data_IF_434896458345
#
_entry.id   IF_434896458345
#
_cell.length_a   1.000
_cell.length_b   1.000
_cell.length_c   1.000
_cell.angle_alpha   90.00
_cell.angle_beta   90.00
_cell.angle_gamma   90.00
#
_symmetry.space_group_name_H-M   'P 1'
#
loop_
_entity.id
_entity.type
_entity.pdbx_description
1 polymer ?
#
# COMPACT_ATOMS: atom_id res chain seq x y z
N UNK A 1 -26.10 -0.42 20.72
CA UNK A 1 -26.48 -0.13 19.51
C UNK A 1 -26.25 -0.31 18.34
N UNK A 2 -24.77 -0.51 17.54
CA UNK A 2 -24.40 -0.04 15.90
C UNK A 2 -25.54 -0.14 14.86
N UNK A 3 -25.81 0.92 14.74
CA UNK A 3 -27.28 0.68 13.63
C UNK A 3 -26.17 0.26 12.33
N UNK A 4 -27.71 -0.76 10.94
CA UNK A 4 -26.55 -1.13 10.35
C UNK A 4 -26.13 0.09 9.15
N UNK A 5 -25.55 -0.27 8.08
CA UNK A 5 -24.85 0.84 7.00
C UNK A 5 -25.66 1.20 6.82
N UNK A 6 -26.21 2.81 6.28
CA UNK A 6 -27.53 3.50 5.81
C UNK A 6 -27.96 2.66 4.56
N UNK A 7 -28.93 2.77 4.03
CA UNK A 7 -29.15 1.96 2.83
C UNK A 7 -28.51 2.40 1.39
N UNK A 8 -28.37 3.72 1.67
CA UNK A 8 -28.27 4.28 0.61
C UNK A 8 -26.50 4.62 0.19
N UNK A 9 -25.79 3.12 0.47
CA UNK A 9 -24.38 3.09 -0.65
C UNK A 9 -24.45 2.19 -1.37
N UNK A 10 -25.17 1.92 -2.00
CA UNK A 10 -25.19 0.94 -3.19
C UNK A 10 -24.71 0.01 -3.34
N UNK A 11 -24.04 -0.55 -1.82
CA UNK A 11 -23.76 -2.25 -1.70
C UNK A 11 -24.35 -3.09 -0.97
N UNK A 12 -24.62 -4.63 -1.12
CA UNK A 12 -24.72 -5.68 -0.60
C UNK A 12 -23.82 -6.20 -0.32
N UNK A 13 -23.53 -7.15 0.73
CA UNK A 13 -22.89 -8.70 1.81
C UNK A 13 -23.15 -9.81 0.33
N UNK A 14 -22.63 -10.48 -0.27
CA UNK A 14 -22.56 -11.65 -0.52
C UNK A 14 -21.50 -12.70 -0.13
N UNK A 15 -22.20 -13.62 0.33
CA UNK A 15 -21.64 -14.28 1.48
C UNK A 15 -21.56 -15.67 1.03
N UNK A 16 -20.35 -16.17 1.15
CA UNK A 16 -19.86 -17.49 0.09
C UNK A 16 -19.21 -18.09 1.36
N UNK A 17 -19.68 -19.94 1.39
CA UNK A 17 -19.51 -20.79 2.20
C UNK A 17 -17.76 -20.87 2.07
N UNK A 18 -17.17 -21.69 3.32
CA UNK A 18 -15.75 -21.96 3.17
C UNK A 18 -16.12 -22.99 4.16
N UNK A 19 -15.16 -23.90 3.71
CA UNK A 19 -14.92 -25.19 4.48
C UNK A 19 -14.37 -24.86 5.66
N UNK A 20 -13.48 -23.86 6.14
CA UNK A 20 -12.30 -23.85 7.19
C UNK A 20 -13.11 -22.99 8.55
N UNK A 21 -13.88 -22.32 8.72
CA UNK A 21 -14.58 -22.12 9.55
C UNK A 21 -15.28 -20.79 10.08
N UNK A 22 -15.73 -19.89 8.83
CA UNK A 22 -16.33 -18.74 8.57
C UNK A 22 -16.89 -18.71 7.10
N UNK A 23 -18.42 -18.25 6.85
CA UNK A 23 -18.23 -17.58 5.09
C UNK A 23 -17.80 -16.23 5.47
N UNK A 24 -17.40 -15.92 4.13
CA UNK A 24 -16.57 -14.91 3.52
C UNK A 24 -17.82 -14.37 3.00
N UNK A 25 -17.62 -12.83 3.72
CA UNK A 25 -18.92 -11.52 3.31
C UNK A 25 -17.93 -10.70 2.07
N UNK A 26 -18.36 -10.54 0.90
CA UNK A 26 -17.86 -10.18 -0.03
C UNK A 26 -18.83 -8.52 -0.20
N UNK A 27 -18.14 -7.66 -0.11
CA UNK A 27 -19.25 -6.52 -0.61
C UNK A 27 -19.42 -6.20 -2.14
N UNK A 28 -20.37 -6.00 -2.97
CA UNK A 28 -20.97 -6.22 -4.03
C UNK A 28 -21.89 -5.11 -4.11
N UNK A 29 -21.75 -4.12 -5.63
CA UNK A 29 -22.70 -3.26 -5.67
C UNK A 29 -23.92 -3.68 -6.28
N UNK A 30 -25.20 -2.97 -5.28
CA UNK A 30 -26.28 -4.01 -5.67
C UNK A 30 -27.00 -4.23 -7.31
N UNK A 31 -26.53 -3.46 -8.22
CA UNK A 31 -26.42 -3.66 -9.72
C UNK A 31 -26.16 -4.72 -10.13
N UNK A 32 -24.52 -5.26 -9.87
CA UNK A 32 -23.77 -6.30 -9.54
C UNK A 32 -24.25 -7.56 -9.17
N UNK A 33 -24.81 -7.57 -7.56
CA UNK A 33 -25.11 -8.32 -7.04
C UNK A 33 -25.72 -10.06 -7.80
N UNK A 34 -26.61 -9.49 -8.42
CA UNK A 34 -27.28 -10.84 -9.33
C UNK A 34 -26.22 -11.69 -10.68
N UNK A 35 -25.65 -10.66 -10.85
CA UNK A 35 -24.84 -11.15 -11.93
C UNK A 35 -23.28 -11.83 -11.00
N UNK A 36 -23.21 -11.59 -10.48
CA UNK A 36 -22.22 -12.02 -9.45
C UNK A 36 -22.64 -13.41 -8.75
N UNK A 37 -23.67 -13.59 -8.45
CA UNK A 37 -23.84 -14.68 -7.58
C UNK A 37 -24.47 -15.57 -8.94
N UNK A 38 -24.73 -15.45 -10.02
CA UNK A 38 -25.33 -16.12 -11.25
C UNK A 38 -23.92 -16.54 -11.70
N UNK A 39 -22.69 -15.76 -11.65
CA UNK A 39 -21.48 -16.34 -12.27
C UNK A 39 -20.86 -17.48 -11.26
N UNK A 40 -21.36 -17.08 -9.66
CA UNK A 40 -20.54 -17.72 -8.76
C UNK A 40 -21.51 -19.76 -9.10
N UNK A 41 -22.45 -19.53 -9.21
CA UNK A 41 -23.31 -20.55 -8.88
C UNK A 41 -22.52 -21.26 -10.19
N UNK A 42 -22.53 -20.53 -11.18
CA UNK A 42 -22.42 -21.23 -12.81
C UNK A 42 -20.80 -22.17 -12.78
N UNK A 43 -20.12 -21.42 -12.24
CA UNK A 43 -18.64 -21.97 -11.80
C UNK A 43 -18.49 -22.99 -10.74
N UNK A 44 -19.47 -23.77 -9.93
CA UNK A 44 -19.58 -24.61 -8.85
C UNK A 44 -19.59 -24.16 -7.71
N UNK A 45 -19.22 -22.49 -7.69
CA UNK A 45 -20.04 -22.19 -5.95
C UNK A 45 -20.55 -22.07 -5.72
N UNK A 46 -21.15 -21.89 -4.17
CA UNK A 46 -22.41 -21.09 -3.28
C UNK A 46 -22.17 -19.96 -2.88
N UNK A 47 -23.61 -19.74 -3.05
CA UNK A 47 -23.97 -18.19 -2.07
C UNK A 47 -24.88 -18.73 -1.32
N UNK A 48 -24.31 -17.96 -0.09
CA UNK A 48 -25.72 -17.81 1.28
C UNK A 48 -26.78 -16.78 1.28
N UNK A 49 -27.81 -16.81 0.28
CA UNK A 49 -28.78 -15.39 0.61
C UNK A 49 -29.87 -15.12 1.85
N UNK A 50 -29.57 -15.68 2.53
CA UNK A 50 -29.88 -15.40 4.30
C UNK A 50 -28.77 -15.80 5.09
N UNK A 51 -28.05 -15.45 5.35
CA UNK A 51 -26.80 -15.55 6.16
C UNK A 51 -27.23 -14.14 7.23
N UNK A 52 -27.79 -14.40 8.61
CA UNK A 52 -27.48 -12.91 8.91
C UNK A 52 -26.68 -13.83 10.18
N UNK A 53 -25.79 -12.97 10.24
CA UNK A 53 -24.67 -12.93 11.63
C UNK A 53 -24.84 -12.80 13.10
N UNK A 54 -26.40 -12.56 13.12
CA UNK A 54 -26.89 -12.84 14.53
C UNK A 54 -27.81 -13.94 14.82
N UNK A 55 -27.76 -15.08 13.82
CA UNK A 55 -28.19 -16.48 14.31
C UNK A 55 -27.79 -17.30 14.99
N UNK A 56 -28.00 -18.35 15.61
CA UNK A 56 -27.40 -18.78 16.33
C UNK A 56 -26.76 -20.01 15.70
N UNK A 57 -28.10 -20.51 14.36
CA UNK A 57 -27.33 -21.43 13.31
C UNK A 57 -25.61 -20.87 12.89
N UNK A 58 -25.50 -20.19 12.50
CA UNK A 58 -24.32 -19.47 12.36
C UNK A 58 -23.16 -19.57 13.08
N UNK A 59 -22.83 -19.78 14.56
CA UNK A 59 -21.75 -19.95 15.47
C UNK A 59 -21.75 -21.74 15.24
N UNK A 60 -19.77 -21.81 14.68
CA UNK A 60 -19.14 -22.90 14.53
C UNK A 60 -18.00 -22.84 14.79
N UNK A 61 -18.39 -21.90 16.57
CA UNK A 61 -17.07 -22.36 17.20
C UNK A 61 -17.35 -23.33 18.18
N UNK A 62 -16.45 -24.45 18.62
CA UNK A 62 -16.64 -25.88 19.46
C UNK A 62 -17.00 -25.63 20.69
N UNK A 63 -16.49 -24.16 21.19
CA UNK A 63 -16.91 -23.54 22.58
C UNK A 63 -18.61 -23.74 22.79
N UNK A 64 -19.55 -23.90 21.93
CA UNK A 64 -20.67 -23.42 21.95
C UNK A 64 -21.18 -25.14 21.57
N UNK A 65 -20.72 -25.97 21.08
CA UNK A 65 -21.52 -27.55 20.45
C UNK A 65 -22.15 -27.89 21.59
N UNK A 66 -21.97 -27.53 23.31
CA UNK A 66 -23.26 -28.09 23.90
C UNK A 66 -24.71 -27.56 23.49
N UNK A 67 -24.44 -25.92 23.38
CA UNK A 67 -25.68 -25.19 23.56
C UNK A 67 -26.43 -25.54 22.47
N UNK A 68 -27.62 -25.41 22.61
CA UNK A 68 -29.17 -25.72 22.36
C UNK A 68 -29.63 -24.63 20.90
N UNK A 69 -30.26 -24.66 20.21
CA UNK A 69 -30.26 -23.40 19.04
C UNK A 69 -30.81 -22.14 20.05
N UNK A 70 -31.32 -22.30 20.91
CA UNK A 70 -32.74 -21.38 21.20
C UNK A 70 -30.76 -20.63 21.96
N UNK A 71 -30.49 -21.58 22.91
CA UNK A 71 -29.28 -20.10 23.85
C UNK A 71 -28.28 -19.87 22.68
N UNK A 72 -28.16 -20.37 21.56
CA UNK A 72 -27.27 -20.20 20.70
C UNK A 72 -27.50 -18.51 19.89
N UNK A 73 -29.36 -19.07 19.64
CA UNK A 73 -29.57 -17.51 19.16
C UNK A 73 -29.63 -16.76 20.39
N UNK A 74 -29.72 -16.51 21.53
CA UNK A 74 -29.35 -15.58 22.18
C UNK A 74 -28.36 -14.93 22.50
N UNK A 75 -27.07 -15.80 21.90
CA UNK A 75 -25.52 -15.16 22.60
C UNK A 75 -25.57 -14.69 21.22
N UNK A 76 -25.71 -15.11 19.78
CA UNK A 76 -25.01 -14.79 18.43
C UNK A 76 -25.17 -13.31 18.24
N UNK A 77 -25.96 -12.49 18.74
CA UNK A 77 -25.98 -10.90 18.49
C UNK A 77 -24.68 -10.34 19.24
N UNK A 78 -24.44 -10.88 20.86
CA UNK A 78 -23.04 -10.31 21.49
C UNK A 78 -22.03 -10.95 20.68
N UNK A 79 -21.74 -12.06 20.13
CA UNK A 79 -20.78 -12.69 20.02
C UNK A 79 -20.61 -11.73 18.37
N UNK A 80 -21.57 -11.68 17.41
CA UNK A 80 -20.97 -10.48 16.24
C UNK A 80 -21.26 -9.50 16.42
N UNK A 81 -21.75 -8.39 17.89
CA UNK A 81 -21.25 -7.05 18.20
C UNK A 81 -19.46 -7.46 18.89
N UNK A 82 -19.48 -8.87 19.87
CA UNK A 82 -17.98 -8.54 19.89
C UNK A 82 -16.82 -8.36 18.64
N UNK A 83 -17.13 -9.01 17.91
CA UNK A 83 -16.69 -9.28 16.52
C UNK A 83 -16.01 -7.73 15.68
N UNK A 84 -17.51 -7.18 15.90
CA UNK A 84 -17.37 -6.27 14.89
C UNK A 84 -16.47 -5.10 16.06
N UNK A 85 -16.78 -5.15 17.23
CA UNK A 85 -15.97 -4.02 18.45
C UNK A 85 -14.28 -4.31 18.11
N UNK A 86 -14.27 -5.69 18.04
CA UNK A 86 -12.66 -6.24 17.49
C UNK A 86 -12.19 -5.58 16.38
N UNK A 87 -12.92 -5.57 15.07
CA UNK A 87 -12.87 -5.20 13.87
C UNK A 87 -12.47 -3.89 13.39
N UNK A 88 -13.76 -2.83 14.36
CA UNK A 88 -13.49 -1.90 14.74
C UNK A 88 -12.46 -1.34 15.58
N UNK A 89 -11.55 -1.71 16.15
CA UNK A 89 -10.34 -1.39 16.57
C UNK A 89 -9.08 -1.67 15.33
N UNK A 90 -9.49 -2.22 14.23
CA UNK A 90 -8.33 -2.35 13.20
C UNK A 90 -8.70 -1.54 12.29
N UNK A 91 -9.99 -1.06 12.10
CA UNK A 91 -10.88 0.34 11.33
C UNK A 91 -9.97 1.83 12.02
N UNK A 92 -9.44 2.39 11.26
CA UNK A 92 -8.40 3.67 11.61
C UNK A 92 -9.87 4.82 12.12
N UNK A 93 -9.65 5.07 12.92
CA UNK A 93 -10.78 6.29 13.41
C UNK A 93 -9.90 7.57 12.77
N UNK A 94 -10.87 8.89 12.22
CA UNK A 94 -10.73 10.35 11.87
C UNK A 94 -10.07 10.79 13.34
N UNK A 95 -9.15 11.60 13.36
CA UNK A 95 -8.01 12.15 13.75
C UNK A 95 -8.30 13.11 14.79
N UNK A 96 -8.75 12.84 16.28
CA UNK A 96 -8.28 13.31 17.26
C UNK A 96 -6.83 13.70 17.81
N UNK A 97 -6.24 14.41 18.17
CA UNK A 97 -5.39 14.99 18.39
C UNK A 97 -4.57 14.29 20.17
N UNK A 98 -5.31 13.48 20.28
CA UNK A 98 -4.51 13.25 21.83
C UNK A 98 -4.47 12.28 22.50
N UNK A 99 -4.44 11.27 21.72
CA UNK A 99 -4.34 9.70 22.07
C UNK A 99 -2.88 8.96 22.73
N UNK A 100 -2.33 8.36 23.65
CA UNK A 100 -1.29 8.22 23.95
C UNK A 100 -0.78 7.05 23.61
N UNK A 101 -2.19 6.10 22.84
CA UNK A 101 -1.53 4.37 22.21
C UNK A 101 -1.36 4.76 20.73
N UNK A 102 -0.84 6.47 20.19
CA UNK A 102 -0.33 6.87 18.67
C UNK A 102 0.55 5.44 18.22
N UNK A 103 0.62 5.34 17.14
CA UNK A 103 1.67 4.85 16.28
C UNK A 103 2.06 6.20 16.17
N UNK A 104 3.92 5.44 16.72
CA UNK A 104 4.84 6.42 16.93
C UNK A 104 5.62 6.20 15.28
N UNK A 105 6.56 7.00 15.12
CA UNK A 105 7.57 6.84 13.66
C UNK A 105 6.70 6.19 12.31
N UNK A 106 5.64 7.02 12.32
CA UNK A 106 4.56 6.91 10.94
C UNK A 106 5.75 7.66 9.41
N UNK A 107 5.56 7.02 8.20
CA UNK A 107 6.05 7.35 7.18
C UNK A 107 5.31 7.29 6.15
N UNK A 108 4.90 8.19 5.38
CA UNK A 108 4.46 8.69 4.37
C UNK A 108 4.85 9.50 2.61
N UNK A 109 4.38 8.79 2.06
CA UNK A 109 4.85 9.01 0.86
C UNK A 109 3.54 9.95 -0.04
N UNK A 110 3.62 10.93 -0.73
CA UNK A 110 2.44 12.09 -1.27
C UNK A 110 2.93 11.99 -2.61
N UNK A 111 2.15 11.40 -3.75
CA UNK A 111 2.03 11.81 -4.98
C UNK A 111 1.16 12.77 -5.47
N UNK A 112 1.65 13.59 -6.26
CA UNK A 112 0.96 14.56 -7.37
C UNK A 112 0.16 13.90 -8.13
N UNK A 113 -1.36 14.08 -7.83
CA UNK A 113 -2.28 13.15 -9.20
C UNK A 113 -1.98 13.09 -10.16
N UNK A 114 -1.26 14.22 -10.91
CA UNK A 114 -0.95 14.46 -12.23
C UNK A 114 0.11 13.50 -12.60
N UNK A 115 0.98 12.86 -11.64
CA UNK A 115 1.73 12.03 -12.19
C UNK A 115 0.93 10.69 -12.69
N UNK A 116 1.52 10.43 -14.10
CA UNK A 116 0.87 9.41 -14.94
C UNK A 116 1.55 8.03 -15.22
N UNK A 117 2.73 7.90 -14.51
CA UNK A 117 3.36 6.76 -14.32
C UNK A 117 2.95 5.64 -12.89
N UNK A 118 3.21 4.50 -13.55
CA UNK A 118 3.04 3.33 -12.79
C UNK A 118 3.34 3.68 -11.56
N UNK A 119 2.96 3.12 -10.29
CA UNK A 119 3.55 3.57 -8.77
C UNK A 119 2.91 2.18 -7.99
N UNK A 120 4.11 1.30 -8.02
CA UNK A 120 3.93 -0.30 -7.12
C UNK A 120 4.36 0.47 -5.88
N UNK A 121 3.16 -0.04 -4.81
CA UNK A 121 3.75 -0.09 -3.35
C UNK A 121 4.81 -1.79 -3.31
N UNK A 122 5.94 -1.65 -2.57
CA UNK A 122 6.34 -2.96 -2.19
C UNK A 122 5.86 -3.38 -0.65
N UNK A 123 5.36 -4.04 -0.54
CA UNK A 123 4.94 -4.54 1.10
C UNK A 123 6.22 -5.95 1.59
N UNK A 124 7.17 -5.10 2.65
CA UNK A 124 8.15 -5.93 2.90
C UNK A 124 7.36 -7.21 3.86
N UNK A 125 8.12 -7.86 3.89
CA UNK A 125 7.41 -9.59 4.82
C UNK A 125 8.38 -8.95 6.43
N UNK A 126 9.71 -8.33 5.82
CA UNK A 126 10.45 -8.59 7.28
C UNK A 126 10.02 -7.05 8.21
N UNK A 127 9.67 -7.93 9.56
CA UNK A 127 9.54 -6.94 10.54
C UNK A 127 9.87 -5.38 10.47
N UNK A 128 10.97 -5.31 10.44
CA UNK A 128 12.12 -3.92 10.85
C UNK A 128 11.40 -3.13 9.33
N UNK A 129 11.39 -3.89 8.29
CA UNK A 129 11.53 -2.85 7.23
C UNK A 129 10.00 -2.35 6.98
N UNK A 130 9.32 -2.73 7.54
CA UNK A 130 7.70 -2.78 7.05
C UNK A 130 6.83 -1.79 8.09
N UNK A 131 8.23 -1.20 9.36
CA UNK A 131 8.08 -0.47 10.50
C UNK A 131 8.77 0.70 10.14
N UNK A 132 10.03 0.87 9.69
CA UNK A 132 11.14 1.70 9.27
C UNK A 132 11.01 2.03 7.40
N UNK A 133 10.82 1.88 6.36
CA UNK A 133 10.82 1.78 5.26
C UNK A 133 9.23 1.49 5.13
N UNK A 134 8.93 3.36 4.06
CA UNK A 134 8.11 3.24 3.13
C UNK A 134 8.90 2.70 1.73
N UNK A 135 8.38 1.55 0.81
CA UNK A 135 8.99 1.43 -0.50
C UNK A 135 8.04 1.61 -2.00
N UNK A 136 8.44 2.20 -3.12
CA UNK A 136 7.68 2.32 -3.85
C UNK A 136 8.65 1.89 -5.25
N UNK A 137 8.34 1.22 -6.27
CA UNK A 137 8.30 1.50 -7.67
C UNK A 137 7.81 2.64 -8.38
N UNK A 138 8.66 3.50 -8.73
CA UNK A 138 7.93 4.52 -10.17
C UNK A 138 8.41 3.78 -11.87
N UNK A 139 7.10 3.65 -12.09
CA UNK A 139 7.48 3.61 -13.91
C UNK A 139 8.52 2.20 -14.15
N UNK A 140 8.31 1.16 -12.95
CA UNK A 140 9.21 0.23 -13.21
C UNK A 140 10.38 0.72 -13.45
N UNK A 141 11.13 1.65 -13.32
CA UNK A 141 12.82 2.05 -13.40
C UNK A 141 13.32 2.40 -12.20
N UNK A 142 12.56 3.50 -11.12
CA UNK A 142 13.45 4.23 -10.04
C UNK A 142 12.35 3.18 -9.03
N UNK A 143 12.99 2.63 -7.94
CA UNK A 143 13.02 2.28 -6.87
C UNK A 143 13.35 3.57 -5.79
N UNK A 144 12.25 3.73 -4.91
CA UNK A 144 12.44 4.41 -3.66
C UNK A 144 11.95 4.34 -2.25
N UNK A 145 13.28 4.28 -1.56
CA UNK A 145 12.82 3.95 -0.34
C UNK A 145 12.37 5.40 0.57
N UNK A 146 11.46 5.67 1.16
CA UNK A 146 11.43 6.55 2.16
C UNK A 146 11.96 5.85 3.52
N UNK A 147 12.95 6.42 4.18
CA UNK A 147 13.49 5.22 5.48
C UNK A 147 13.61 6.59 6.70
N UNK A 148 12.82 6.26 7.69
CA UNK A 148 12.82 6.70 8.99
C UNK A 148 13.58 5.96 10.19
N UNK A 149 15.16 6.33 10.91
CA UNK A 149 15.69 5.57 11.50
C UNK A 149 15.35 7.04 12.88
N UNK A 150 14.61 6.05 14.13
CA UNK A 150 14.39 7.03 15.07
C UNK A 150 15.07 6.97 15.92
N UNK A 151 15.91 8.20 16.43
CA UNK A 151 17.23 7.90 17.40
C UNK A 151 17.44 7.34 18.70
N UNK A 152 15.93 6.76 18.74
CA UNK A 152 16.29 5.71 19.90
C UNK A 152 16.54 4.48 19.41
N UNK A 153 16.81 3.77 18.21
CA UNK A 153 17.44 2.73 17.62
C UNK A 153 18.70 2.42 17.98
N UNK A 154 18.57 1.25 18.38
CA UNK A 154 20.28 0.88 19.12
C UNK A 154 21.09 0.24 17.09
N UNK A 155 22.54 0.36 17.47
CA UNK A 155 23.30 -0.01 16.32
C UNK A 155 23.24 -0.88 15.92
N UNK A 156 22.69 -2.30 16.24
CA UNK A 156 22.55 -3.44 15.70
C UNK A 156 21.28 -3.32 14.76
N UNK A 157 20.34 -3.06 15.60
CA UNK A 157 18.81 -3.21 14.54
C UNK A 157 19.13 -1.50 13.53
N UNK A 158 20.15 -0.52 13.50
CA UNK A 158 20.38 -0.14 12.12
C UNK A 158 21.39 -0.93 10.74
N UNK A 159 21.99 -1.60 11.37
CA UNK A 159 22.59 -2.40 10.77
C UNK A 159 21.98 -3.55 10.12
N UNK A 160 21.11 -3.97 10.44
CA UNK A 160 20.23 -5.27 10.11
C UNK A 160 18.84 -4.38 8.91
N UNK A 161 18.55 -3.41 9.33
CA UNK A 161 17.71 -2.46 8.56
C UNK A 161 18.27 -2.04 7.31
N UNK A 162 19.86 -1.68 7.55
CA UNK A 162 20.30 -0.83 6.32
C UNK A 162 20.85 -2.54 5.58
N UNK A 163 21.06 -2.97 6.20
CA UNK A 163 21.70 -4.84 5.48
C UNK A 163 20.83 -5.47 5.00
N UNK A 164 19.23 -5.27 5.04
CA UNK A 164 18.02 -5.35 4.48
C UNK A 164 17.23 -4.89 3.70
N UNK A 165 17.81 -3.75 3.58
CA UNK A 165 17.30 -2.83 2.53
C UNK A 165 18.08 -3.13 1.00
N UNK A 166 16.58 -3.41 0.00
CA UNK A 166 17.05 -3.79 -1.34
C UNK A 166 17.85 -2.39 -2.19
N UNK A 167 18.65 -2.40 -2.42
CA UNK A 167 19.34 -1.54 -3.01
C UNK A 167 18.85 -2.06 -4.91
N UNK A 168 18.16 -2.86 -5.29
CA UNK A 168 17.65 -3.46 -6.36
C UNK A 168 16.90 -4.33 -6.67
N UNK A 169 16.00 -3.91 -7.46
CA UNK A 169 14.54 -4.26 -7.92
C UNK A 169 14.52 -5.09 -9.12
N UNK A 170 13.91 -6.19 -9.88
CA UNK A 170 14.17 -7.04 -11.01
C UNK A 170 13.81 -6.28 -11.88
N UNK A 171 13.21 -5.02 -11.99
CA UNK A 171 12.67 -4.25 -13.27
C UNK A 171 13.41 -2.47 -13.02
N UNK A 172 14.36 -1.99 -11.78
CA UNK A 172 14.51 -1.10 -11.60
C UNK A 172 16.09 -0.83 -12.02
N UNK A 173 16.34 0.39 -12.25
CA UNK A 173 17.50 0.70 -13.03
C UNK A 173 18.34 1.52 -11.88
N UNK A 174 18.06 2.32 -11.43
CA UNK A 174 18.12 2.99 -9.93
C UNK A 174 17.26 3.27 -8.92
N UNK A 175 17.91 3.56 -7.55
CA UNK A 175 17.88 3.17 -6.46
C UNK A 175 17.55 4.79 -6.10
N UNK A 176 16.35 5.39 -5.44
CA UNK A 176 16.90 6.64 -4.57
C UNK A 176 16.49 6.72 -3.48
N UNK A 177 17.20 7.05 -2.17
CA UNK A 177 16.57 6.81 -0.68
C UNK A 177 16.77 7.70 -0.12
N UNK A 178 15.88 8.37 0.82
CA UNK A 178 15.35 9.45 1.37
C UNK A 178 14.60 9.32 2.67
N UNK A 179 14.92 10.39 3.50
CA UNK A 179 14.03 10.44 5.05
C UNK A 179 15.60 10.63 6.08
N UNK A 180 14.74 10.52 7.39
CA UNK A 180 15.12 10.60 8.66
C UNK A 180 16.44 9.84 9.36
N UNK A 181 17.61 9.79 9.27
CA UNK A 181 18.14 9.02 9.60
C UNK A 181 19.00 8.91 10.67
N UNK A 182 18.81 10.11 11.72
CA UNK A 182 19.31 10.27 13.01
C UNK A 182 20.77 10.45 12.90
N UNK A 183 21.57 10.18 11.42
CA UNK A 183 22.94 10.03 11.16
C UNK A 183 23.68 11.14 11.02
N UNK A 184 24.89 11.53 11.63
CA UNK A 184 25.62 12.83 11.14
C UNK A 184 26.74 11.85 10.96
N UNK A 185 26.55 12.64 9.69
CA UNK A 185 28.05 12.12 8.97
C UNK A 185 29.52 13.14 8.92
N UNK A 186 28.92 13.92 9.81
CA UNK A 186 30.72 15.00 9.95
C UNK A 186 31.02 15.55 8.53
N UNK A 187 32.35 15.39 8.46
CA UNK A 187 32.61 16.37 7.65
C UNK A 187 32.51 15.79 5.98
N UNK A 188 32.36 14.47 5.87
CA UNK A 188 31.60 14.09 4.46
C UNK A 188 30.30 15.26 4.07
N UNK A 189 29.72 15.54 5.28
CA UNK A 189 28.38 16.57 4.50
C UNK A 189 28.34 17.75 5.26
N UNK A 190 29.46 18.42 5.51
CA UNK A 190 29.62 19.29 6.37
C UNK A 190 29.06 19.40 7.80
N UNK A 191 29.03 18.64 8.36
CA UNK A 191 28.16 18.15 9.50
C UNK A 191 29.66 18.94 10.62
N UNK A 192 29.01 19.55 11.80
CA UNK A 192 29.98 19.99 12.85
C UNK A 192 30.55 18.34 13.41
N UNK A 193 28.99 17.28 13.57
CA UNK A 193 29.52 16.11 14.38
C UNK A 193 29.31 15.30 13.71
N UNK A 194 30.40 14.02 13.95
CA UNK A 194 30.01 12.47 13.85
C UNK A 194 29.74 11.86 14.61
N UNK A 195 28.31 11.37 14.50
CA UNK A 195 27.98 10.64 15.95
C UNK A 195 28.45 9.00 15.27
N UNK A 196 28.11 8.10 16.40
CA UNK A 196 28.20 6.05 16.02
C UNK A 196 27.12 5.71 15.09
N UNK A 197 26.22 6.36 15.07
CA UNK A 197 24.64 5.97 14.11
C UNK A 197 25.84 6.34 12.30
N UNK A 198 26.13 7.95 12.17
CA UNK A 198 26.84 8.42 11.38
C UNK A 198 28.56 7.45 10.96
N UNK A 199 28.87 6.84 11.78
CA UNK A 199 29.60 5.46 11.32
C UNK A 199 29.06 4.23 10.62
N UNK A 200 27.65 3.87 11.08
CA UNK A 200 27.01 2.78 11.08
C UNK A 200 26.81 3.06 9.09
N UNK A 201 26.26 4.15 8.92
CA UNK A 201 25.62 4.45 8.14
C UNK A 201 26.69 5.05 6.70
N UNK A 202 27.40 5.41 7.52
CA UNK A 202 28.47 6.02 6.53
C UNK A 202 29.11 4.59 5.75
N UNK A 203 29.55 3.64 6.83
CA UNK A 203 29.91 2.14 6.66
C UNK A 203 29.51 1.45 5.40
N UNK A 204 28.15 1.56 5.39
CA UNK A 204 27.04 1.31 4.90
C UNK A 204 26.94 2.02 3.24
N UNK A 205 27.22 2.89 3.31
CA UNK A 205 26.95 3.91 2.15
C UNK A 205 28.42 3.57 0.99
N UNK A 206 29.78 3.31 1.98
CA UNK A 206 30.56 3.04 1.23
C UNK A 206 31.00 1.70 0.23
N UNK A 207 30.20 0.68 1.07
CA UNK A 207 30.74 -0.48 1.00
C UNK A 207 29.15 -0.50 -0.13
N UNK A 208 28.53 0.21 -0.87
CA UNK A 208 27.19 -0.21 -1.68
C UNK A 208 27.90 0.82 -2.85
N UNK A 209 28.99 1.87 -2.46
CA UNK A 209 29.31 2.91 -3.46
C UNK A 209 28.13 3.73 -3.68
N UNK A 210 27.37 4.33 -2.48
CA UNK A 210 25.94 5.17 -3.05
C UNK A 210 26.64 6.67 -2.84
N UNK A 211 25.61 7.68 -3.69
CA UNK A 211 26.03 8.63 -3.61
C UNK A 211 25.41 9.63 -2.63
N UNK A 212 25.97 10.43 -1.88
CA UNK A 212 24.97 11.77 -1.01
C UNK A 212 25.15 12.97 -1.89
N UNK A 213 23.37 12.87 -2.02
CA UNK A 213 23.17 14.58 -2.77
C UNK A 213 23.69 15.53 -2.04
N UNK A 214 23.40 15.61 -0.47
CA UNK A 214 23.28 16.65 0.68
C UNK A 214 24.76 16.68 0.52
N UNK A 215 26.10 16.10 0.13
CA UNK A 215 27.44 16.37 0.12
C UNK A 215 27.72 16.95 -1.34
N UNK A 216 27.17 16.47 -2.17
CA UNK A 216 27.80 17.65 -3.23
C UNK A 216 27.02 18.73 -3.80
N UNK A 217 25.43 18.85 -3.30
CA UNK A 217 24.94 19.83 -3.93
C UNK A 217 24.14 21.00 -2.26
N UNK A 218 24.25 20.51 -1.20
CA UNK A 218 24.31 21.16 -0.06
C UNK A 218 24.97 20.95 1.06
N UNK A 219 26.44 21.05 0.56
CA UNK A 219 27.32 20.81 2.07
C UNK A 219 27.60 21.67 2.59
N UNK A 220 27.64 21.74 4.19
CA UNK A 220 27.19 22.38 5.62
C UNK A 220 26.21 22.60 5.25
N UNK A 221 24.90 22.58 4.95
CA UNK A 221 23.65 23.26 4.83
C UNK A 221 23.05 22.16 6.05
N UNK A 222 22.48 22.99 7.18
CA UNK A 222 21.74 21.67 8.36
C UNK A 222 20.54 21.77 7.92
N UNK A 223 20.14 20.49 7.82
CA UNK A 223 18.12 20.01 7.52
C UNK A 223 17.64 19.73 8.54
N UNK A 224 18.45 20.16 9.80
CA UNK A 224 17.26 20.25 11.41
C UNK A 224 18.21 21.49 12.11
N UNK A 225 17.11 22.18 12.55
CA UNK A 225 17.43 23.52 13.73
C UNK A 225 17.14 23.29 14.90
N UNK A 226 17.90 23.00 16.19
CA UNK A 226 17.59 23.26 17.69
C UNK A 226 18.10 24.02 17.88
N UNK A 227 17.62 24.35 19.27
CA UNK A 227 18.17 25.69 19.92
C UNK A 227 19.29 25.38 20.46
N UNK A 228 20.00 24.44 20.60
CA UNK A 228 20.99 23.71 21.20
C UNK A 228 21.86 23.17 20.02
N UNK A 229 21.76 23.52 18.98
CA UNK A 229 22.48 23.84 17.35
C UNK A 229 21.22 22.99 16.40
N UNK A 230 22.41 22.80 15.43
CA UNK A 230 21.66 22.62 14.30
C UNK A 230 22.55 20.99 13.42
N UNK A 231 22.09 20.11 12.89
CA UNK A 231 22.47 19.11 12.33
C UNK A 231 22.27 18.32 10.86
N UNK A 232 22.61 18.05 10.33
CA UNK A 232 22.41 16.80 8.68
C UNK A 232 21.89 15.78 9.27
N UNK A 233 20.61 15.36 9.11
CA UNK A 233 20.30 14.41 9.78
C UNK A 233 19.60 13.40 8.09
N UNK A 234 18.52 14.71 7.63
CA UNK A 234 17.92 14.04 6.62
C UNK A 234 18.64 14.19 5.76
N UNK A 235 18.41 13.34 4.38
CA UNK A 235 19.54 12.83 3.60
C UNK A 235 18.87 12.57 2.55
N UNK A 236 19.07 12.51 0.76
CA UNK A 236 18.83 12.04 -0.50
C UNK A 236 19.96 11.14 -0.49
N UNK A 237 20.17 9.78 -1.11
CA UNK A 237 21.31 8.62 -1.74
C UNK A 237 20.60 8.26 -2.69
N UNK A 238 21.31 7.96 -3.29
CA UNK A 238 21.17 7.07 -4.71
C UNK A 238 22.17 6.14 -4.80
N UNK A 239 22.33 5.09 -5.42
CA UNK A 239 23.10 4.11 -6.16
C UNK A 239 23.61 4.54 -7.66
N UNK A 240 23.18 5.16 -8.19
CA UNK A 240 23.33 6.09 -9.57
C UNK A 240 23.59 7.71 -9.54
N UNK A 241 24.14 8.24 -10.84
CA UNK A 241 23.88 9.18 -11.01
C UNK A 241 22.77 10.01 -11.68
N UNK A 242 22.40 10.65 -11.04
CA UNK A 242 21.21 11.57 -11.79
C UNK A 242 21.04 12.48 -12.85
N UNK A 243 20.59 12.83 -13.69
CA UNK A 243 21.40 14.19 -14.35
C UNK A 243 20.81 15.47 -14.29
N UNK A 244 20.84 16.57 -14.06
CA UNK A 244 20.14 18.05 -13.65
C UNK A 244 20.06 17.71 -12.68
N UNK A 245 20.79 17.36 -11.77
CA UNK A 245 20.26 16.86 -10.27
C UNK A 245 20.72 18.36 -9.63
N UNK A 246 19.54 19.23 -8.77
CA UNK A 246 19.41 20.47 -7.84
C UNK A 246 18.89 19.71 -6.47
N UNK A 247 19.72 20.66 -5.39
CA UNK A 247 19.29 19.89 -4.02
C UNK A 247 19.06 21.35 -3.52
N UNK A 248 18.18 21.62 -2.57
CA UNK A 248 17.53 23.14 -2.13
C UNK A 248 16.76 22.28 -0.41
N UNK A 249 17.62 23.13 0.54
CA UNK A 249 17.33 23.12 1.91
C UNK A 249 16.54 24.33 2.15
N UNK A 250 15.10 24.13 2.15
CA UNK A 250 14.42 24.76 2.01
C UNK A 250 13.71 25.61 3.44
N UNK A 251 14.35 26.59 3.66
CA UNK A 251 13.80 27.42 5.41
C UNK A 251 11.91 27.99 5.36
N UNK A 252 11.82 28.39 3.51
CA UNK A 252 10.70 29.00 3.53
C UNK A 252 9.30 28.12 3.93
N UNK A 253 9.81 26.58 4.01
CA UNK A 253 8.52 25.48 3.47
C UNK A 253 8.18 24.59 4.79
N UNK A 254 9.00 24.85 6.04
CA UNK A 254 9.60 24.17 7.21
C UNK A 254 8.18 23.37 7.80
N UNK A 255 6.79 24.61 7.84
CA UNK A 255 5.61 24.52 8.59
C UNK A 255 6.35 24.38 9.39
N UNK A 256 7.13 25.04 10.70
CA UNK A 256 7.08 25.28 11.43
C UNK A 256 7.99 24.19 12.28
N UNK A 257 8.31 23.14 11.64
CA UNK A 257 9.23 22.26 12.43
C UNK A 257 10.73 22.51 12.28
N UNK A 258 11.46 21.74 13.38
CA UNK A 258 12.34 22.09 13.42
C UNK A 258 13.08 21.27 11.98
N UNK A 259 13.36 20.35 11.53
CA UNK A 259 13.27 20.01 10.39
C UNK A 259 13.15 20.65 9.04
N UNK A 260 14.14 20.92 8.53
CA UNK A 260 13.51 21.26 6.93
C UNK A 260 13.02 20.72 5.75
N UNK A 261 12.32 21.52 5.10
CA UNK A 261 11.66 20.88 3.81
C UNK A 261 12.74 21.03 2.91
N UNK A 262 12.85 19.77 2.10
CA UNK A 262 14.25 19.83 1.18
C UNK A 262 13.50 19.20 -0.28
N UNK A 263 14.31 19.54 -1.14
CA UNK A 263 13.32 19.45 -2.42
C UNK A 263 14.85 18.89 -3.28
N UNK A 264 14.56 17.85 -3.67
CA UNK A 264 15.53 17.45 -4.61
C UNK A 264 14.72 17.27 -6.42
N UNK A 265 15.25 17.80 -6.95
CA UNK A 265 14.94 17.90 -8.42
C UNK A 265 16.35 17.15 -9.43
N UNK A 266 15.87 16.32 -10.04
CA UNK A 266 16.62 15.31 -11.42
C UNK A 266 16.11 14.92 -12.47
N UNK A 267 16.55 14.76 -13.34
CA UNK A 267 15.80 14.23 -14.73
C UNK A 267 16.50 12.65 -14.69
N UNK A 268 15.65 12.16 -14.77
CA UNK A 268 15.81 10.18 -15.37
C UNK A 268 15.24 9.85 -16.38
N UNK A 269 16.50 9.98 -17.39
CA UNK A 269 16.24 10.06 -18.99
C UNK A 269 15.53 8.85 -19.03
N UNK A 270 15.67 7.36 -18.47
CA UNK A 270 15.05 6.23 -18.50
C UNK A 270 13.41 6.74 -18.19
N UNK A 271 12.95 7.37 -17.64
CA UNK A 271 11.55 7.40 -17.06
C UNK A 271 11.04 8.56 -18.40
N UNK A 272 11.83 8.59 -19.30
CA UNK A 272 11.49 10.05 -20.28
C UNK A 272 11.79 8.91 -21.93
N UNK A 273 12.09 7.64 -21.41
CA UNK A 273 11.12 6.95 -23.18
C UNK A 273 10.41 7.19 -22.92
N UNK A 274 9.92 7.64 -24.19
CA UNK A 274 8.53 7.89 -24.57
C UNK A 274 7.90 6.70 -24.97
N UNK A 275 7.00 6.27 -23.86
CA UNK A 275 5.40 5.73 -24.28
C UNK A 275 5.43 6.42 -25.73
N UNK A 276 5.40 6.25 -26.45
CA UNK A 276 4.96 6.47 -28.12
C UNK A 276 4.18 7.22 -28.05
N UNK A 277 4.08 7.82 -29.05
CA UNK A 277 2.52 9.11 -29.22
C UNK A 277 1.39 8.39 -29.08
N UNK A 278 0.79 7.63 -28.41
CA UNK A 278 -0.16 6.74 -28.01
C UNK A 278 -0.30 7.58 -26.69
N UNK A 279 -1.47 8.00 -26.04
CA UNK A 279 -1.92 8.52 -25.32
C UNK A 279 -1.45 7.83 -24.02
N UNK A 280 -0.49 8.57 -22.98
CA UNK A 280 0.37 7.80 -22.31
C UNK A 280 -1.54 7.97 -20.80
N UNK A 281 -1.47 6.32 -20.34
CA UNK A 281 -2.77 6.39 -19.83
C UNK A 281 -3.38 6.93 -18.70
N UNK A 282 -4.05 8.21 -19.01
CA UNK A 282 -4.75 9.22 -17.90
C UNK A 282 -4.85 8.39 -16.64
N UNK A 283 -4.49 8.45 -15.14
CA UNK A 283 -4.65 7.95 -14.40
C UNK A 283 -6.12 7.32 -14.22
N UNK A 284 -6.79 6.49 -14.49
CA UNK A 284 -7.91 6.40 -14.83
C UNK A 284 -8.57 6.37 -13.36
N UNK A 285 -9.05 7.17 -12.69
CA UNK A 285 -10.34 7.43 -12.15
C UNK A 285 -10.98 6.83 -12.42
N UNK A 286 -11.82 5.67 -11.61
CA UNK A 286 -12.77 4.77 -12.09
C UNK A 286 -14.18 6.14 -12.25
N UNK A 287 -13.92 6.83 -13.86
CA UNK A 287 -15.51 6.89 -14.31
C UNK A 287 -16.74 5.76 -14.52
N UNK A 288 -17.37 5.77 -13.44
CA UNK A 288 -18.37 4.65 -12.91
C UNK A 288 -19.38 5.50 -13.48
N UNK A 289 -19.69 6.96 -13.79
CA UNK A 289 -20.35 7.38 -15.12
C UNK A 289 -20.40 7.01 -16.44
N UNK A 290 -19.60 5.96 -16.83
CA UNK A 290 -19.50 5.46 -17.89
C UNK A 290 -20.03 4.12 -18.68
N UNK A 291 -20.28 3.65 -17.39
CA UNK A 291 -21.23 1.74 -16.78
C UNK A 291 -22.31 2.33 -17.06
N UNK A 292 -23.01 3.80 -16.54
CA UNK A 292 -24.54 4.16 -17.51
C UNK A 292 -24.53 3.92 -18.47
N UNK A 293 -23.93 3.76 -19.70
CA UNK A 293 -24.09 3.22 -20.87
C UNK A 293 -23.85 1.66 -20.96
N UNK A 294 -25.34 1.71 -21.75
CA UNK A 294 -25.41 0.09 -21.86
C UNK A 294 -24.59 -1.05 -22.46
N UNK A 295 -24.09 -0.22 -23.85
CA UNK A 295 -22.96 -0.84 -24.78
C UNK A 295 -21.81 -1.49 -23.79
N UNK A 296 -21.10 -0.14 -23.49
CA UNK A 296 -19.47 0.01 -22.39
C UNK A 296 -20.08 -1.28 -21.25
N UNK A 297 -20.82 -1.33 -20.56
CA UNK A 297 -21.70 -2.38 -19.24
C UNK A 297 -21.75 -3.33 -20.21
N UNK A 298 -21.82 -3.48 -20.57
CA UNK A 298 -21.65 -5.14 -21.81
C UNK A 298 -20.42 -5.27 -22.30
N UNK A 299 -19.59 -4.57 -22.97
CA UNK A 299 -18.19 -4.70 -23.51
C UNK A 299 -17.44 -5.14 -22.17
N UNK A 300 -17.41 -4.32 -21.17
CA UNK A 300 -16.97 -4.39 -19.74
C UNK A 300 -16.95 -5.78 -19.31
N UNK A 301 -18.68 -6.41 -19.31
CA UNK A 301 -19.09 -8.12 -18.92
C UNK A 301 -18.61 -8.48 -19.62
N UNK A 302 -18.29 -8.88 -21.09
CA UNK A 302 -18.02 -9.61 -21.80
C UNK A 302 -16.50 -9.81 -21.74
N UNK A 303 -15.93 -8.49 -21.55
CA UNK A 303 -14.31 -9.00 -21.25
C UNK A 303 -13.76 -9.30 -20.44
N UNK A 304 -14.65 -9.26 -19.27
CA UNK A 304 -14.09 -9.50 -17.92
C UNK A 304 -14.49 -11.32 -17.97
N UNK A 305 -15.56 -11.46 -18.54
CA UNK A 305 -15.93 -12.73 -18.59
C UNK A 305 -15.12 -13.71 -19.51
N UNK A 306 -14.31 -13.16 -20.65
CA UNK A 306 -12.89 -13.45 -21.39
C UNK A 306 -11.77 -13.73 -20.43
N UNK A 307 -11.33 -13.07 -19.92
CA UNK A 307 -10.57 -13.01 -19.11
C UNK A 307 -10.51 -13.55 -17.96
N UNK A 308 -11.68 -13.50 -17.46
CA UNK A 308 -11.99 -14.93 -16.36
C UNK A 308 -12.17 -16.26 -16.93
N UNK A 309 -11.27 -16.87 -18.13
CA UNK A 309 -11.54 -17.82 -18.53
C UNK A 309 -10.62 -19.01 -17.50
N UNK A 310 -10.81 -20.69 -17.79
CA UNK A 310 -11.05 -20.67 -17.03
C UNK A 310 -9.95 -20.62 -15.83
N UNK A 311 -10.39 -20.14 -14.79
CA UNK A 311 -10.01 -20.13 -13.24
C UNK A 311 -9.65 -21.48 -13.00
N UNK A 312 -8.46 -21.95 -13.41
CA UNK A 312 -8.09 -23.87 -12.94
C UNK A 312 -7.68 -23.25 -11.36
N UNK A 313 -8.49 -22.94 -10.63
CA UNK A 313 -8.51 -22.93 -9.00
C UNK A 313 -9.18 -24.14 -8.64
N UNK A 314 -8.23 -25.19 -8.16
CA UNK A 314 -8.89 -26.60 -7.79
C UNK A 314 -9.49 -25.72 -6.24
N UNK A 315 -10.74 -25.49 -6.16
CA UNK A 315 -11.60 -25.04 -4.95
C UNK A 315 -11.00 -25.94 -3.91
N UNK A 316 -10.92 -27.26 -3.91
CA UNK A 316 -10.38 -28.01 -3.21
C UNK A 316 -9.17 -27.54 -2.31
N UNK A 317 -7.88 -26.83 -3.32
CA UNK A 317 -6.78 -26.48 -2.79
C UNK A 317 -6.84 -25.37 -1.56
N UNK A 318 -7.88 -24.87 -0.92
CA UNK A 318 -8.37 -23.69 -0.36
C UNK A 318 -7.90 -24.18 0.84
N UNK A 319 -7.53 -24.70 1.69
CA UNK A 319 -7.02 -25.10 2.86
C UNK A 319 -6.87 -24.06 3.91
N UNK A 320 -6.02 -23.20 3.65
CA UNK A 320 -5.43 -21.74 4.69
C UNK A 320 -5.97 -20.85 3.88
N UNK A 321 -5.37 -19.71 4.61
CA UNK A 321 -5.63 -18.32 4.44
C UNK A 321 -4.76 -18.00 3.31
N UNK A 322 -3.53 -18.38 3.33
CA UNK A 322 -2.43 -18.09 2.01
C UNK A 322 -3.46 -18.51 0.91
N UNK A 323 -3.67 -19.36 0.63
CA UNK A 323 -4.63 -19.89 -0.11
C UNK A 323 -5.79 -19.00 -0.63
N UNK A 324 -6.72 -18.52 0.55
CA UNK A 324 -7.59 -17.63 0.14
C UNK A 324 -7.11 -15.99 -0.08
N UNK A 325 -5.84 -15.91 0.23
CA UNK A 325 -5.33 -14.65 -0.19
C UNK A 325 -4.81 -14.64 -1.97
N UNK A 326 -3.71 -15.44 -1.73
CA UNK A 326 -3.72 -16.06 -3.45
C UNK A 326 -5.18 -16.11 -4.81
N UNK A 327 -6.03 -16.16 -4.04
CA UNK A 327 -7.39 -16.26 -4.64
C UNK A 327 -7.62 -14.75 -5.36
N UNK A 328 -7.45 -14.14 -3.95
CA UNK A 328 -7.93 -12.80 -3.95
C UNK A 328 -7.34 -11.85 -4.87
N UNK A 329 -5.83 -12.06 -4.57
CA UNK A 329 -4.54 -11.16 -5.24
C UNK A 329 -5.17 -11.91 -7.03
N UNK A 330 -5.53 -12.90 -7.16
CA UNK A 330 -5.55 -13.11 -8.99
C UNK A 330 -6.74 -13.00 -9.45
N UNK A 331 -7.73 -12.52 -8.53
CA UNK A 331 -9.02 -12.12 -8.38
C UNK A 331 -9.04 -10.46 -8.96
N UNK A 332 -7.93 -9.75 -8.23
CA UNK A 332 -7.56 -8.22 -8.40
C UNK A 332 -6.80 -8.21 -9.47
N UNK A 333 -6.20 -9.32 -9.90
CA UNK A 333 -5.38 -8.94 -10.98
C UNK A 333 -6.22 -9.17 -12.14
N UNK A 334 -7.13 -10.27 -12.17
CA UNK A 334 -7.76 -10.04 -13.73
C UNK A 334 -8.96 -9.27 -13.58
N UNK A 335 -9.18 -8.78 -12.37
CA UNK A 335 -9.77 -7.07 -12.59
C UNK A 335 -9.39 -6.08 -13.33
N UNK A 336 -7.95 -6.00 -13.00
CA UNK A 336 -6.63 -4.65 -13.56
C UNK A 336 -6.44 -5.08 -14.96
N UNK A 337 -6.81 -6.63 -15.64
CA UNK A 337 -6.29 -6.97 -16.75
C UNK A 337 -7.37 -6.51 -17.57
N UNK A 338 -8.76 -6.78 -17.56
CA UNK A 338 -10.07 -6.77 -17.93
C UNK A 338 -10.42 -5.39 -18.40
N UNK A 339 -9.58 -4.10 -17.17
CA UNK A 339 -9.47 -2.60 -17.65
C UNK A 339 -9.17 -2.13 -18.84
N UNK A 340 -8.01 -3.09 -18.73
CA UNK A 340 -6.97 -2.53 -20.09
C UNK A 340 -7.71 -3.05 -21.63
N UNK A 341 -8.06 -3.74 -21.88
CA UNK A 341 -9.26 -4.31 -23.04
C UNK A 341 -9.75 -3.09 -23.45
N UNK A 342 -10.85 -2.97 -22.47
CA UNK A 342 -12.21 -1.85 -23.00
C UNK A 342 -11.03 -0.81 -23.47
N UNK A 343 -9.90 -0.20 -22.90
CA UNK A 343 -9.20 1.19 -23.21
C UNK A 343 -8.66 0.63 -24.65
N UNK A 344 -8.07 -0.73 -24.99
CA UNK A 344 -8.12 -0.53 -26.42
C UNK A 344 -9.16 -0.98 -27.11
N UNK A 345 -10.42 -0.53 -27.14
CA UNK A 345 -11.26 -0.84 -27.86
C UNK A 345 -11.26 0.84 -28.13
N UNK A 346 -11.29 1.73 -27.83
CA UNK A 346 -10.95 2.96 -27.77
C UNK A 346 -10.58 3.82 -29.06
N UNK A 347 -9.63 3.10 -29.69
CA UNK A 347 -8.90 3.36 -30.85
C UNK A 347 -9.36 2.97 -32.16
N UNK A 348 -10.38 2.57 -32.67
CA UNK A 348 -10.91 2.64 -33.52
C UNK A 348 -12.08 3.28 -34.46
N UNK A 349 -11.15 4.89 -34.05
CA UNK A 349 -11.72 5.55 -35.37
C UNK A 349 -10.54 6.55 -35.91
N UNK A 350 -10.07 6.61 -36.92
CA UNK A 350 -9.04 7.66 -37.06
C UNK A 350 -7.92 7.22 -36.30
#
# INVERSE_FOLDING_TARGET
MLQPPSPNQGYEHVYIPTKVRLPVGILVHKEFVEGFKATLINRGGQVIEDFDTRKGNTIQDPKYDDYTEHQRDQIAPYIHQSRLEKSLRHIREPVNSSNPHRGKDGIALLVNPAFKYPIHHIQHEHPLLTKFTLTVILNHKLLIHCLYLPPSLDSETIDDILALLPLQYHSTTSTLICGDLNARLGSHTGDSSFNPRGRNVWNWLQSNNLIVWNSRLSFGQPTNYHFQGNSIIDYFISDTEFQSTQLAIRDDRSLSSTHKFMTLTFEVPSLLQRYDDSPLPQRLQWNLDKLKNKNICHQYRTTLEHNLGPLDVDFNSLHDSSSARNLIDRVVEIFSFSQGVLDAGSYSCF
#
